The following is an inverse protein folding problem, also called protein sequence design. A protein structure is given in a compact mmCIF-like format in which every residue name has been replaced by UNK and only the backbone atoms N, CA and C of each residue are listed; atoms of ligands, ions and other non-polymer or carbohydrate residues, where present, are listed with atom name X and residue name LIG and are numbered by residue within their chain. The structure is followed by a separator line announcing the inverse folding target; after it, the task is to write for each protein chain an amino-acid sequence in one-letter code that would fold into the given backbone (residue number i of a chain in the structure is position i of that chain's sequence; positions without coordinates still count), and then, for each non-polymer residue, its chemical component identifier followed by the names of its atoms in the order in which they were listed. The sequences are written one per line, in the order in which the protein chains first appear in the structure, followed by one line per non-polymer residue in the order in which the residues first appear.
data_IF_857646890981
#
_entry.id   IF_857646890981
#
_cell.length_a   1.000
_cell.length_b   1.000
_cell.length_c   1.000
_cell.angle_alpha   90.00
_cell.angle_beta   90.00
_cell.angle_gamma   90.00
#
_symmetry.space_group_name_H-M   'P 1'
#
loop_
_entity.id
_entity.type
_entity.pdbx_description
1 polymer ?
#
# COMPACT_ATOMS: atom_id res chain seq x y z
N UNK A 1 7.34 19.42 -5.41
CA UNK A 1 6.83 18.12 -5.02
C UNK A 1 6.80 17.59 -3.93
N UNK A 2 7.10 18.49 -2.38
CA UNK A 2 7.47 18.09 -0.99
C UNK A 2 6.12 18.31 -0.28
N UNK A 3 5.10 19.49 -1.01
CA UNK A 3 4.54 19.76 0.20
C UNK A 3 3.14 19.19 -0.20
N UNK A 4 2.62 17.58 -0.61
CA UNK A 4 1.81 17.28 -0.79
C UNK A 4 2.08 16.03 0.30
N UNK A 5 3.27 15.70 0.45
CA UNK A 5 3.61 14.42 1.53
C UNK A 5 2.91 14.52 2.46
N UNK A 6 2.82 15.89 3.46
CA UNK A 6 1.98 16.12 4.55
C UNK A 6 0.68 15.93 4.50
N UNK A 7 0.24 16.51 3.25
CA UNK A 7 -1.17 16.17 3.34
C UNK A 7 -1.77 14.66 2.86
N UNK A 8 -0.99 14.26 2.30
CA UNK A 8 -1.30 13.02 1.88
C UNK A 8 -0.95 12.18 3.46
N UNK A 9 0.19 12.56 4.35
CA UNK A 9 0.11 11.53 5.56
C UNK A 9 -0.94 12.06 6.24
N UNK A 10 -1.25 13.11 6.55
CA UNK A 10 -2.55 13.37 7.51
C UNK A 10 -3.90 12.55 7.11
N UNK A 11 -4.17 13.02 5.67
CA UNK A 11 -5.83 12.33 4.67
C UNK A 11 -5.59 11.13 5.26
N UNK A 12 -4.16 10.40 5.16
CA UNK A 12 -4.43 9.04 5.16
C UNK A 12 -5.17 8.54 6.08
N UNK A 13 -4.61 9.07 7.36
CA UNK A 13 -4.85 8.79 8.56
C UNK A 13 -6.19 8.93 8.85
N UNK A 14 -6.81 10.72 8.53
CA UNK A 14 -8.44 10.64 8.54
C UNK A 14 -9.47 9.50 7.65
N UNK A 15 -8.57 9.69 7.00
CA UNK A 15 -9.24 8.34 5.58
C UNK A 15 -9.12 6.84 6.20
N UNK A 16 -8.70 6.46 6.90
CA UNK A 16 -8.19 5.13 7.50
C UNK A 16 -8.76 4.71 8.27
N UNK A 17 -9.26 5.93 9.79
CA UNK A 17 -9.71 5.50 10.93
C UNK A 17 -11.29 6.69 10.53
N UNK A 18 -11.66 6.82 9.70
CA UNK A 18 -12.87 8.00 9.78
C UNK A 18 -13.25 9.32 10.73
N UNK A 19 -11.35 9.67 11.25
CA UNK A 19 -11.50 10.25 12.18
C UNK A 19 -11.32 10.18 13.31
N UNK A 20 -11.79 8.51 13.83
CA UNK A 20 -12.38 8.15 15.24
C UNK A 20 -10.76 8.55 15.91
N UNK A 21 -8.96 8.08 15.08
CA UNK A 21 -8.04 8.40 15.84
C UNK A 21 -7.75 10.03 16.38
N UNK A 22 -8.02 10.92 15.68
CA UNK A 22 -7.86 11.81 16.17
C UNK A 22 -9.33 13.34 16.72
N UNK A 23 -10.20 12.24 16.91
CA UNK A 23 -11.64 13.14 17.28
C UNK A 23 -11.82 12.72 18.70
N UNK A 24 -12.39 12.66 19.52
CA UNK A 24 -12.84 12.45 21.36
C UNK A 24 -14.65 11.39 20.28
N UNK A 25 -14.03 10.27 20.78
CA UNK A 25 -15.23 8.86 20.93
C UNK A 25 -16.46 9.06 20.61
N UNK A 26 -16.67 10.62 20.96
CA UNK A 26 -18.84 11.23 21.31
C UNK A 26 -18.78 11.89 20.12
N UNK A 27 -17.59 12.60 19.44
CA UNK A 27 -17.38 13.75 18.33
C UNK A 27 -17.26 12.49 17.03
N UNK A 28 -16.56 11.10 16.96
CA UNK A 28 -16.04 10.23 15.80
C UNK A 28 -17.53 9.57 15.66
N UNK A 29 -18.53 9.05 16.54
CA UNK A 29 -19.65 8.22 16.57
C UNK A 29 -20.40 9.02 15.34
N UNK A 30 -20.59 10.16 15.63
CA UNK A 30 -21.28 11.39 14.38
C UNK A 30 -20.68 11.51 12.97
N UNK A 31 -19.64 11.44 13.25
CA UNK A 31 -18.76 11.48 11.44
C UNK A 31 -19.08 10.22 10.97
N UNK A 32 -19.17 8.65 11.94
CA UNK A 32 -19.19 7.26 11.68
C UNK A 32 -21.03 7.08 11.19
N UNK A 33 -21.76 7.85 12.05
CA UNK A 33 -23.12 8.25 11.29
C UNK A 33 -23.08 8.50 9.86
N UNK A 34 -22.66 9.48 10.01
CA UNK A 34 -22.34 10.35 8.74
C UNK A 34 -21.70 9.91 6.98
N UNK A 35 -20.70 8.55 7.41
CA UNK A 35 -20.09 7.72 6.22
C UNK A 35 -20.95 6.84 6.47
N UNK A 36 -21.55 5.97 7.34
CA UNK A 36 -22.84 5.44 7.27
C UNK A 36 -24.32 5.91 6.54
N UNK A 37 -24.41 6.53 6.19
CA UNK A 37 -25.20 7.31 5.46
C UNK A 37 -25.19 7.55 3.81
N UNK A 38 -23.81 8.49 3.76
CA UNK A 38 -23.29 9.53 2.83
C UNK A 38 -21.76 8.59 2.67
N UNK A 39 -21.80 7.54 3.27
CA UNK A 39 -20.26 7.25 2.57
C UNK A 39 -18.68 8.28 2.63
N UNK A 40 -17.21 7.59 1.75
CA UNK A 40 -16.90 8.18 1.41
C UNK A 40 -16.62 10.13 1.53
N UNK A 41 -18.15 10.42 0.68
CA UNK A 41 -18.43 11.74 0.39
C UNK A 41 -18.47 12.28 1.87
N UNK A 42 -19.06 11.84 2.99
CA UNK A 42 -18.68 12.89 4.23
C UNK A 42 -17.70 13.04 4.27
N UNK A 43 -16.91 12.09 4.58
CA UNK A 43 -15.53 12.06 5.23
C UNK A 43 -14.83 13.30 4.30
N UNK A 44 -15.07 13.00 3.31
CA UNK A 44 -14.17 14.16 2.05
C UNK A 44 -14.99 15.25 2.43
N UNK A 45 -15.91 15.44 2.74
CA UNK A 45 -16.32 17.21 2.86
C UNK A 45 -15.93 17.28 4.37
N UNK A 46 -15.64 16.56 5.59
CA UNK A 46 -15.58 17.14 6.77
C UNK A 46 -13.96 17.19 6.68
N UNK A 47 -13.20 16.38 6.23
CA UNK A 47 -11.51 16.89 5.93
C UNK A 47 -11.38 17.94 5.10
N UNK A 48 -11.97 18.41 4.36
CA UNK A 48 -11.97 20.08 3.74
C UNK A 48 -12.85 20.91 4.39
N UNK A 49 -13.50 20.74 5.49
CA UNK A 49 -13.81 21.82 6.38
C UNK A 49 -13.25 21.85 7.55
N UNK A 50 -12.39 21.10 7.95
CA UNK A 50 -11.66 21.01 9.01
C UNK A 50 -10.33 21.77 8.22
N UNK A 51 -9.65 21.33 7.03
CA UNK A 51 -8.65 22.22 6.29
C UNK A 51 -9.12 23.50 6.42
N UNK A 52 -9.75 23.81 5.80
CA UNK A 52 -10.39 25.05 5.54
C UNK A 52 -10.81 26.34 6.61
N UNK A 53 -11.23 25.38 7.85
CA UNK A 53 -11.39 26.14 9.39
C UNK A 53 -10.20 26.78 9.48
N UNK A 54 -9.03 25.52 9.41
CA UNK A 54 -7.29 25.52 10.13
C UNK A 54 -6.88 26.84 9.12
N UNK A 55 -7.18 26.70 7.61
CA UNK A 55 -6.50 27.44 6.61
C UNK A 55 -5.53 28.47 6.89
N UNK A 56 -5.54 29.76 7.41
CA UNK A 56 -4.89 30.72 7.84
C UNK A 56 -3.62 30.10 8.81
N UNK A 57 -4.19 29.10 9.84
CA UNK A 57 -3.13 28.80 11.00
C UNK A 57 -2.23 27.89 10.11
N UNK A 58 -2.25 27.25 9.21
CA UNK A 58 -1.76 26.23 8.07
C UNK A 58 -0.99 26.99 7.60
N UNK A 59 -1.74 27.92 6.83
CA UNK A 59 -0.33 29.02 5.65
C UNK A 59 0.75 29.41 6.74
N UNK A 60 0.37 30.05 7.92
CA UNK A 60 1.54 30.20 8.63
C UNK A 60 2.47 29.30 9.47
N UNK A 61 2.54 27.98 9.62
CA UNK A 61 3.45 27.40 9.69
C UNK A 61 4.56 27.31 9.06
N UNK A 62 5.32 26.74 9.74
CA UNK A 62 6.97 27.27 9.85
C UNK A 62 7.13 25.68 9.28
N UNK A 63 6.51 23.84 9.02
CA UNK A 63 7.02 23.23 9.12
C UNK A 63 5.96 22.55 9.56
N UNK A 64 6.26 20.97 8.89
CA UNK A 64 5.12 19.81 8.87
C UNK A 64 4.33 19.88 10.35
N UNK A 65 5.94 19.65 11.20
CA UNK A 65 5.29 19.06 12.73
C UNK A 65 4.26 20.26 13.36
N UNK A 66 4.80 21.81 12.96
CA UNK A 66 3.57 22.73 13.46
C UNK A 66 3.02 22.41 13.09
N UNK A 67 1.96 22.55 11.70
CA UNK A 67 0.94 21.94 11.23
C UNK A 67 0.49 21.13 12.03
N UNK A 68 1.12 19.88 11.88
CA UNK A 68 0.00 18.49 12.65
C UNK A 68 -0.60 19.00 14.20
N UNK A 69 0.16 19.62 14.93
CA UNK A 69 0.05 19.81 16.00
C UNK A 69 -1.43 21.40 16.20
N UNK A 70 -1.05 21.83 14.80
CA UNK A 70 -2.31 22.61 14.98
C UNK A 70 -3.86 21.79 14.47
N UNK A 71 -3.62 21.08 14.03
CA UNK A 71 -4.59 20.29 13.40
C UNK A 71 -5.20 19.39 14.80
N UNK A 72 -4.32 18.48 15.56
CA UNK A 72 -4.55 18.13 16.57
C UNK A 72 -5.38 18.93 17.94
N UNK A 73 -4.41 19.98 17.74
CA UNK A 73 -5.08 21.17 19.08
C UNK A 73 -6.35 21.45 18.47
N UNK A 74 -6.94 21.43 17.25
CA UNK A 74 -8.31 21.69 16.79
C UNK A 74 -9.39 20.53 17.34
N UNK A 75 -8.53 19.55 17.21
CA UNK A 75 -10.03 18.15 17.22
C UNK A 75 -9.70 17.90 18.63
N UNK A 76 -8.97 18.75 19.58
CA UNK A 76 -9.27 18.34 20.43
C UNK A 76 -10.12 19.27 21.04
N UNK A 77 -10.35 20.28 20.70
CA UNK A 77 -10.93 21.45 20.64
C UNK A 77 -12.72 21.18 20.13
N UNK A 78 -12.67 20.05 19.40
CA UNK A 78 -14.18 19.64 18.74
C UNK A 78 -15.06 18.66 20.07
N UNK A 79 -16.23 19.21 19.90
CA UNK A 79 -16.61 18.18 21.32
C UNK A 79 -18.17 18.33 20.99
N UNK A 80 -18.62 17.28 21.31
CA UNK A 80 -20.30 16.68 21.29
C UNK A 80 -20.81 17.56 22.46
N UNK A 81 -21.48 18.70 21.88
CA UNK A 81 -22.77 19.11 23.21
C UNK A 81 -23.99 18.34 23.97
N UNK A 82 -24.02 17.48 22.95
CA UNK A 82 -25.38 16.80 23.08
C UNK A 82 -24.55 15.33 23.82
N UNK A 83 -23.95 15.18 24.24
CA UNK A 83 -23.53 13.82 24.90
C UNK A 83 -24.08 13.38 26.33
N UNK A 84 -24.84 12.29 26.56
CA UNK A 84 -25.34 11.54 27.40
C UNK A 84 -23.92 11.21 28.88
N UNK A 85 -23.09 11.76 28.24
CA UNK A 85 -22.48 11.07 29.60
C UNK A 85 -21.92 12.35 30.80
N UNK A 86 -21.68 11.88 32.05
CA UNK A 86 -21.51 12.99 32.66
C UNK A 86 -20.12 13.46 32.54
N UNK A 87 -20.07 15.02 32.49
CA UNK A 87 -18.32 15.77 32.70
C UNK A 87 -17.65 15.32 33.38
N UNK A 88 -17.94 14.48 34.18
CA UNK A 88 -16.49 13.74 35.44
C UNK A 88 -15.74 12.89 34.52
N UNK A 89 -16.24 12.38 33.57
CA UNK A 89 -15.03 11.31 32.91
C UNK A 89 -14.35 12.24 31.97
N UNK A 90 -14.25 13.47 31.72
CA UNK A 90 -13.68 14.28 30.34
C UNK A 90 -12.33 14.82 31.16
N UNK A 91 -11.99 14.65 32.47
CA UNK A 91 -11.24 15.10 33.03
C UNK A 91 -10.08 14.27 33.12
N UNK A 92 -8.88 13.40 32.41
CA UNK A 92 -8.05 12.74 32.01
C UNK A 92 -6.98 13.36 31.56
N UNK A 93 -6.79 14.83 31.81
CA UNK A 93 -5.71 15.34 31.59
C UNK A 93 -5.10 16.25 32.73
N UNK A 94 -3.75 16.17 33.18
CA UNK A 94 -2.79 16.55 34.29
C UNK A 94 -3.84 18.03 34.72
N UNK A 95 -3.90 17.77 35.93
CA UNK A 95 -4.29 19.17 37.01
C UNK A 95 -3.22 19.99 37.25
N UNK A 96 -3.08 21.21 36.25
CA UNK A 96 -2.08 22.18 35.62
C UNK A 96 -3.03 23.17 36.16
N UNK A 97 -3.29 24.12 36.99
CA UNK A 97 -3.84 25.87 36.85
C UNK A 97 -2.84 26.23 36.18
N UNK A 98 -3.26 26.69 34.84
CA UNK A 98 -3.01 28.42 34.45
C UNK A 98 -4.10 28.69 33.53
N UNK A 99 -4.40 30.15 33.54
CA UNK A 99 -5.16 30.55 33.42
C UNK A 99 -5.73 31.18 32.13
N UNK A 100 -7.02 31.18 31.33
CA UNK A 100 -6.93 32.04 30.39
C UNK A 100 -6.49 32.13 29.10
N UNK A 101 -7.26 31.05 27.90
CA UNK A 101 -7.52 31.43 26.81
C UNK A 101 -8.53 29.97 26.44
N UNK A 102 -9.89 30.42 26.49
CA UNK A 102 -10.55 29.37 26.26
C UNK A 102 -10.54 29.51 24.55
N UNK A 103 -10.25 28.56 23.98
CA UNK A 103 -10.25 28.07 22.97
C UNK A 103 -11.72 27.83 22.59
N UNK A 104 -12.72 28.75 21.01
CA UNK A 104 -14.25 28.09 21.52
C UNK A 104 -13.90 26.91 21.11
N UNK A 105 -14.96 26.02 21.82
CA UNK A 105 -15.27 24.65 21.90
C UNK A 105 -16.22 24.42 20.46
N UNK A 106 -15.73 24.52 19.49
CA UNK A 106 -16.23 23.54 18.09
C UNK A 106 -17.30 22.45 18.63
N UNK A 107 -18.41 22.74 18.06
CA UNK A 107 -19.53 21.62 18.29
C UNK A 107 -19.45 20.48 16.71
N UNK A 108 -19.61 19.15 17.10
CA UNK A 108 -19.38 18.27 16.08
C UNK A 108 -20.30 18.76 15.27
N UNK A 109 -21.92 18.88 15.67
CA UNK A 109 -22.71 19.09 14.78
C UNK A 109 -22.62 20.02 14.11
N UNK A 110 -22.08 21.38 14.54
CA UNK A 110 -22.43 22.67 13.87
C UNK A 110 -20.78 22.24 12.85
N UNK A 111 -19.98 21.52 12.69
CA UNK A 111 -19.01 20.89 12.16
C UNK A 111 -19.53 20.43 10.87
N UNK A 112 -20.45 19.13 11.30
CA UNK A 112 -20.98 18.53 10.09
C UNK A 112 -21.66 19.42 9.21
N UNK A 113 -22.52 19.92 9.87
CA UNK A 113 -23.69 20.91 9.39
C UNK A 113 -23.06 21.96 8.23
N UNK A 114 -22.02 22.29 9.02
CA UNK A 114 -20.79 23.33 8.03
C UNK A 114 -20.04 22.70 6.79
N UNK A 115 -19.91 21.38 6.80
CA UNK A 115 -19.20 20.76 5.71
C UNK A 115 -20.38 20.43 4.51
N UNK A 116 -21.47 20.19 5.13
CA UNK A 116 -22.57 19.99 4.07
C UNK A 116 -23.23 21.00 3.25
N UNK A 117 -22.93 22.03 4.18
CA UNK A 117 -23.44 23.38 3.38
C UNK A 117 -22.39 24.17 2.68
N UNK A 118 -20.87 23.92 3.07
CA UNK A 118 -19.84 24.53 2.27
C UNK A 118 -19.68 23.87 0.82
N UNK A 119 -19.53 22.29 1.62
CA UNK A 119 -18.84 21.14 0.29
C UNK A 119 -20.09 20.38 -0.04
N UNK A 120 -21.36 20.77 -0.01
CA UNK A 120 -22.95 20.26 -0.39
C UNK A 120 -23.11 19.86 -2.03
N UNK A 121 -21.78 20.76 -2.71
CA UNK A 121 -21.96 20.59 -4.17
C UNK A 121 -21.03 19.50 -4.87
N UNK A 122 -20.31 18.91 -3.40
CA UNK A 122 -19.33 18.24 -3.95
C UNK A 122 -20.77 16.48 -4.15
N UNK A 123 -20.59 15.56 -5.56
CA UNK A 123 -21.18 14.72 -5.98
C UNK A 123 -20.61 13.62 -5.47
N UNK A 124 -21.80 12.22 -4.92
CA UNK A 124 -20.61 11.28 -4.83
C UNK A 124 -20.56 10.41 -6.06
N UNK A 125 -21.06 10.80 -7.52
CA UNK A 125 -20.42 10.48 -8.99
C UNK A 125 -19.17 11.01 -9.17
N UNK A 126 -18.72 12.05 -8.64
CA UNK A 126 -17.31 12.90 -8.66
C UNK A 126 -16.65 12.45 -8.19
N UNK A 127 -16.80 12.31 -6.86
CA UNK A 127 -15.73 11.69 -6.03
C UNK A 127 -15.21 9.93 -6.30
N UNK A 128 -16.31 9.52 -6.72
CA UNK A 128 -15.74 7.96 -7.70
C UNK A 128 -14.98 7.88 -8.42
N UNK A 129 -15.90 8.90 -9.37
CA UNK A 129 -15.32 9.33 -11.19
C UNK A 129 -13.18 9.88 -10.83
N UNK A 130 -13.42 10.53 -9.30
CA UNK A 130 -11.66 10.86 -9.33
C UNK A 130 -10.75 9.48 -8.30
N UNK A 131 -11.73 8.42 -7.77
CA UNK A 131 -11.19 7.57 -7.42
C UNK A 131 -10.45 6.30 -8.36
N UNK A 132 -12.03 6.21 -9.31
CA UNK A 132 -11.78 5.48 -10.58
C UNK A 132 -10.46 6.05 -11.41
N UNK A 133 -10.33 7.24 -11.77
CA UNK A 133 -9.10 7.80 -12.75
C UNK A 133 -7.98 7.98 -12.11
N UNK A 134 -8.04 7.59 -10.18
CA UNK A 134 -6.58 7.47 -9.74
C UNK A 134 -6.00 6.43 -9.39
N UNK A 135 -6.89 5.26 -9.52
CA UNK A 135 -6.66 3.79 -9.05
C UNK A 135 -5.69 2.98 -9.49
N UNK A 136 -5.47 3.39 -10.89
CA UNK A 136 -4.35 2.85 -11.83
C UNK A 136 -2.86 3.02 -11.11
N UNK A 137 -3.15 4.46 -10.96
CA UNK A 137 -1.96 5.53 -10.55
C UNK A 137 -1.59 4.64 -9.12
N UNK A 138 -2.40 4.48 -8.05
CA UNK A 138 -2.03 4.00 -6.78
C UNK A 138 -1.51 2.88 -6.92
N UNK A 139 -2.14 1.62 -7.35
CA UNK A 139 -2.15 0.55 -7.76
C UNK A 139 -0.61 0.12 -8.48
N UNK A 140 -0.13 0.87 -9.26
CA UNK A 140 1.15 1.34 -9.76
C UNK A 140 1.69 1.22 -8.55
N UNK A 141 1.73 2.75 -8.16
CA UNK A 141 2.95 3.31 -7.15
C UNK A 141 3.00 1.87 -5.93
N UNK A 142 2.18 1.14 -5.60
CA UNK A 142 1.74 0.24 -4.62
C UNK A 142 2.85 -1.20 -4.74
N UNK A 143 2.73 -1.05 -6.30
CA UNK A 143 3.38 -2.47 -6.75
C UNK A 143 4.98 -2.37 -7.04
N UNK A 144 5.05 -0.81 -7.28
CA UNK A 144 6.35 -0.21 -7.49
C UNK A 144 7.19 -0.34 -5.73
N UNK A 145 6.31 -0.14 -5.15
CA UNK A 145 6.85 0.13 -3.52
C UNK A 145 6.95 -1.45 -3.31
N UNK A 146 6.67 -2.44 -3.21
CA UNK A 146 6.30 -3.92 -2.91
C UNK A 146 7.59 -4.22 -3.94
N UNK A 147 7.68 -4.34 -5.60
CA UNK A 147 8.80 -4.51 -6.18
C UNK A 147 10.24 -3.84 -5.57
N UNK A 148 10.03 -2.21 -5.01
CA UNK A 148 11.67 -2.43 -4.24
C UNK A 148 12.01 -2.90 -2.47
N UNK A 149 10.50 -3.38 -2.33
CA UNK A 149 10.51 -3.81 -1.07
C UNK A 149 11.24 -4.93 -1.23
N UNK A 150 10.84 -5.99 -2.21
CA UNK A 150 11.42 -7.25 -2.64
C UNK A 150 12.96 -7.39 -3.03
N UNK A 151 13.01 -6.74 -3.94
CA UNK A 151 14.96 -5.81 -4.76
C UNK A 151 15.57 -5.90 -3.52
N UNK A 152 15.28 -5.32 -2.73
CA UNK A 152 15.99 -4.54 -1.29
C UNK A 152 16.47 -6.30 -0.14
N UNK A 153 15.74 -6.95 -0.10
CA UNK A 153 15.80 -7.81 0.35
C UNK A 153 16.70 -9.39 -0.58
N UNK A 154 16.20 -9.20 -2.19
CA UNK A 154 17.04 -10.26 -2.19
C UNK A 154 18.51 -9.74 -2.76
N UNK A 155 18.67 -8.40 -3.17
CA UNK A 155 19.87 -8.03 -3.39
C UNK A 155 21.08 -8.28 -2.59
N UNK A 156 20.71 -8.04 -0.56
CA UNK A 156 21.02 -8.34 0.05
C UNK A 156 22.00 -10.19 -0.28
N UNK A 157 21.17 -11.46 -0.74
CA UNK A 157 21.63 -12.66 -0.64
C UNK A 157 22.41 -13.12 -2.22
N UNK A 158 21.99 -12.32 -3.63
CA UNK A 158 22.63 -12.44 -4.30
C UNK A 158 23.66 -11.72 -5.02
N UNK A 159 24.64 -11.56 -5.93
CA UNK A 159 25.56 -10.69 -6.55
C UNK A 159 25.00 -10.34 -7.81
N UNK A 160 23.74 -10.13 -8.12
CA UNK A 160 23.32 -9.21 -9.07
C UNK A 160 23.84 -7.85 -8.75
N UNK A 161 23.54 -7.23 -9.97
CA UNK A 161 23.76 -5.44 -10.14
C UNK A 161 22.05 -5.24 -9.93
N UNK A 162 21.43 -3.82 -9.63
CA UNK A 162 20.38 -3.76 -9.25
C UNK A 162 19.35 -2.91 -10.34
N UNK A 163 20.31 -3.00 -11.72
CA UNK A 163 19.56 -3.46 -13.06
C UNK A 163 19.23 -4.63 -13.16
N UNK A 164 20.14 -5.62 -13.18
CA UNK A 164 19.71 -6.91 -13.49
C UNK A 164 18.86 -7.66 -12.74
N UNK A 165 19.10 -7.23 -11.39
CA UNK A 165 17.86 -7.51 -10.74
C UNK A 165 16.00 -7.51 -10.91
N UNK A 166 16.45 -5.95 -11.54
CA UNK A 166 14.91 -5.53 -12.25
C UNK A 166 14.18 -5.88 -13.03
N UNK A 167 15.19 -6.18 -14.11
CA UNK A 167 14.96 -6.82 -15.37
C UNK A 167 15.09 -8.54 -15.32
N UNK A 168 14.80 -8.97 -14.32
CA UNK A 168 14.69 -10.44 -14.14
C UNK A 168 13.35 -10.56 -12.84
N UNK A 169 12.89 -9.62 -12.20
CA UNK A 169 11.85 -9.34 -11.57
C UNK A 169 10.84 -8.80 -12.22
N UNK A 170 10.95 -8.06 -13.60
CA UNK A 170 9.80 -7.83 -14.69
C UNK A 170 9.62 -9.22 -15.36
N UNK A 171 10.88 -9.50 -15.43
CA UNK A 171 10.59 -11.14 -16.58
C UNK A 171 9.73 -12.11 -15.64
N UNK A 172 10.24 -12.15 -14.28
CA UNK A 172 9.88 -13.37 -13.75
C UNK A 172 8.12 -12.54 -12.91
N UNK A 173 7.62 -11.68 -13.33
CA UNK A 173 6.16 -10.95 -12.89
C UNK A 173 5.56 -11.10 -14.31
N UNK A 174 6.28 -10.81 -15.53
CA UNK A 174 5.44 -11.32 -16.75
C UNK A 174 5.20 -12.62 -17.01
N UNK A 175 5.98 -13.73 -16.95
CA UNK A 175 5.49 -14.85 -16.82
C UNK A 175 4.90 -15.40 -15.96
N UNK A 176 4.35 -14.75 -14.71
CA UNK A 176 3.47 -15.24 -13.33
C UNK A 176 1.89 -14.58 -14.28
N UNK A 177 2.20 -13.28 -14.72
CA UNK A 177 0.60 -12.63 -15.44
C UNK A 177 0.67 -13.57 -17.05
N UNK A 178 1.67 -14.15 -17.64
CA UNK A 178 1.07 -14.05 -19.09
C UNK A 178 0.56 -16.08 -18.76
N UNK A 179 1.12 -16.64 -17.65
CA UNK A 179 -0.03 -17.83 -17.65
C UNK A 179 -1.15 -17.34 -16.96
N UNK A 180 -1.53 -16.41 -16.35
CA UNK A 180 -3.06 -16.48 -15.89
C UNK A 180 -3.50 -15.69 -16.79
N UNK A 181 -3.21 -14.84 -17.84
CA UNK A 181 -3.84 -14.36 -18.81
C UNK A 181 -4.38 -15.26 -20.04
N UNK A 182 -3.25 -16.13 -20.38
CA UNK A 182 -3.46 -16.75 -21.42
C UNK A 182 -3.89 -18.47 -21.21
N UNK A 183 -4.18 -18.87 -20.42
CA UNK A 183 -4.66 -20.13 -19.73
C UNK A 183 -5.70 -19.78 -19.93
N UNK A 184 -6.88 -20.57 -20.43
CA UNK A 184 -8.24 -19.68 -20.02
C UNK A 184 -9.35 -20.37 -18.62
N UNK A 185 -8.46 -21.06 -18.20
CA UNK A 185 -8.75 -21.68 -16.85
C UNK A 185 -8.03 -21.77 -15.59
N UNK A 186 -7.14 -20.82 -15.44
CA UNK A 186 -6.42 -20.68 -14.69
C UNK A 186 -6.51 -20.22 -13.42
N UNK A 187 -7.18 -20.48 -12.07
CA UNK A 187 -7.31 -20.42 -10.83
C UNK A 187 -6.52 -19.27 -10.25
N UNK A 188 -5.58 -18.68 -10.96
CA UNK A 188 -4.49 -17.50 -10.24
C UNK A 188 -4.82 -16.71 -9.99
N UNK A 189 -5.56 -16.41 -11.18
CA UNK A 189 -6.69 -14.99 -11.17
C UNK A 189 -7.45 -14.43 -10.30
N UNK A 190 -7.86 -15.64 -9.49
CA UNK A 190 -8.60 -15.68 -8.43
C UNK A 190 -7.43 -15.67 -7.14
N UNK A 191 -6.42 -15.93 -7.29
CA UNK A 191 -4.93 -16.34 -6.04
C UNK A 191 -4.37 -14.75 -5.74
N UNK A 192 -4.71 -13.35 -6.60
CA UNK A 192 -3.72 -12.33 -6.23
C UNK A 192 -4.45 -12.48 -4.39
N UNK A 193 -3.66 -13.33 -4.24
CA UNK A 193 -4.02 -13.22 -1.84
C UNK A 193 -3.22 -11.36 -1.59
N UNK A 194 -3.66 -10.31 -1.65
CA UNK A 194 -3.21 -9.50 -0.93
C UNK A 194 -2.55 -9.57 0.68
N UNK A 195 -3.37 -10.26 1.18
CA UNK A 195 -2.65 -10.83 2.70
C UNK A 195 -1.28 -11.12 2.85
N UNK A 196 -0.66 -12.26 1.69
CA UNK A 196 0.74 -12.52 1.66
C UNK A 196 2.07 -11.84 1.44
N UNK A 197 2.42 -12.30 2.18
CA UNK A 197 4.06 -10.89 2.37
C UNK A 197 4.79 -10.42 0.69
N UNK A 198 5.40 -9.34 0.47
CA UNK A 198 5.01 -8.95 -0.58
C UNK A 198 6.17 -9.99 -1.39
N UNK A 199 6.88 -11.06 -0.79
CA UNK A 199 8.11 -11.95 -1.19
C UNK A 199 7.33 -13.04 -2.18
N UNK A 200 5.95 -13.37 -1.28
CA UNK A 200 5.08 -14.32 -1.55
C UNK A 200 4.14 -13.95 -2.69
N UNK A 201 3.76 -12.34 -2.77
CA UNK A 201 2.69 -11.72 -3.57
C UNK A 201 2.70 -12.64 -5.38
N UNK A 202 4.23 -12.95 -5.95
CA UNK A 202 4.34 -13.62 -7.04
C UNK A 202 5.19 -14.47 -6.70
N UNK A 203 4.36 -15.74 -7.51
CA UNK A 203 5.06 -16.88 -7.49
C UNK A 203 4.92 -18.00 -8.50
N UNK A 204 5.48 -18.76 -9.01
CA UNK A 204 5.34 -19.91 -10.44
C UNK A 204 5.57 -20.78 -9.59
N UNK A 205 4.66 -21.63 -10.72
CA UNK A 205 4.11 -22.83 -10.59
C UNK A 205 5.33 -23.89 -11.77
N UNK A 206 4.98 -25.25 -11.43
CA UNK A 206 6.06 -25.70 -12.42
C UNK A 206 5.56 -25.76 -13.64
N UNK A 207 4.43 -25.15 -14.20
CA UNK A 207 3.87 -25.00 -15.39
C UNK A 207 4.62 -23.84 -16.22
N UNK A 208 4.50 -22.71 -15.47
CA UNK A 208 4.84 -21.26 -15.67
C UNK A 208 6.28 -21.25 -15.89
N UNK A 209 7.13 -21.84 -14.69
CA UNK A 209 8.73 -21.97 -14.48
C UNK A 209 9.00 -22.18 -15.61
N UNK A 210 8.68 -23.15 -16.67
CA UNK A 210 8.99 -24.02 -17.64
C UNK A 210 9.19 -23.04 -18.75
N UNK A 211 8.28 -22.03 -18.74
CA UNK A 211 8.48 -20.59 -20.35
C UNK A 211 9.86 -19.87 -19.69
N UNK A 212 9.96 -19.85 -18.24
CA UNK A 212 11.21 -18.68 -18.10
C UNK A 212 12.16 -19.89 -17.86
N UNK A 213 12.54 -20.84 -17.61
CA UNK A 213 13.44 -22.08 -18.14
C UNK A 213 13.52 -21.69 -19.61
N UNK A 214 12.91 -21.94 -20.60
CA UNK A 214 13.00 -22.32 -21.64
C UNK A 214 13.77 -20.85 -22.49
N UNK A 215 13.44 -19.87 -22.11
CA UNK A 215 13.57 -18.43 -22.01
C UNK A 215 15.90 -17.94 -21.80
N UNK A 216 15.83 -18.60 -20.24
CA UNK A 216 17.25 -18.34 -19.68
C UNK A 216 17.94 -19.50 -20.08
N UNK A 217 17.58 -20.44 -20.38
CA UNK A 217 18.80 -21.66 -20.59
C UNK A 217 19.17 -21.85 -21.79
N UNK A 218 20.48 -22.10 -21.64
CA UNK A 218 20.96 -22.40 -23.21
C UNK A 218 20.92 -23.68 -23.83
N UNK A 219 19.93 -24.16 -23.17
CA UNK A 219 19.62 -25.46 -23.30
C UNK A 219 17.96 -26.45 -23.96
N UNK A 220 17.28 -25.03 -24.14
CA UNK A 220 16.51 -25.38 -24.39
C UNK A 220 15.97 -25.89 -25.38
N UNK A 221 17.01 -26.43 -26.49
CA UNK A 221 17.30 -27.35 -26.87
C UNK A 221 17.43 -28.87 -26.95
N UNK A 222 17.54 -29.21 -25.76
CA UNK A 222 17.83 -30.16 -25.09
C UNK A 222 16.93 -31.45 -25.33
N UNK A 223 16.86 -32.54 -25.65
CA UNK A 223 15.93 -33.47 -25.83
C UNK A 223 15.45 -33.78 -24.64
N UNK A 224 16.09 -33.79 -23.26
CA UNK A 224 15.33 -34.13 -21.92
C UNK A 224 15.09 -32.35 -21.50
N UNK A 225 14.67 -31.64 -21.89
CA UNK A 225 13.91 -30.58 -21.57
C UNK A 225 13.24 -30.88 -20.34
N UNK A 226 12.22 -31.28 -20.62
CA UNK A 226 10.88 -31.67 -19.13
C UNK A 226 11.45 -31.99 -18.56
N UNK A 227 12.26 -33.62 -18.05
CA UNK A 227 12.76 -33.59 -17.07
C UNK A 227 13.96 -32.88 -16.29
N UNK A 228 14.56 -32.19 -17.23
CA UNK A 228 15.58 -31.35 -16.83
C UNK A 228 15.04 -29.75 -15.85
N UNK A 229 14.14 -29.39 -16.60
CA UNK A 229 12.73 -27.82 -15.96
C UNK A 229 12.32 -29.02 -14.45
N UNK A 230 12.19 -29.98 -14.69
CA UNK A 230 11.49 -30.51 -13.28
C UNK A 230 12.63 -30.60 -12.31
N UNK A 231 13.66 -31.28 -12.51
CA UNK A 231 14.64 -31.34 -11.44
C UNK A 231 15.34 -29.87 -10.95
N UNK A 232 15.12 -28.94 -12.15
CA UNK A 232 16.00 -27.52 -11.63
C UNK A 232 14.23 -27.11 -11.20
N UNK A 233 12.93 -26.93 -11.14
CA UNK A 233 12.20 -26.73 -10.74
C UNK A 233 11.72 -27.04 -8.91
N UNK A 234 12.32 -28.34 -8.60
CA UNK A 234 11.99 -29.07 -7.59
C UNK A 234 13.79 -28.87 -6.79
N UNK A 235 14.19 -28.47 -7.48
CA UNK A 235 16.05 -27.72 -6.68
C UNK A 235 15.57 -26.42 -5.81
N UNK A 236 14.60 -25.63 -7.02
CA UNK A 236 14.26 -24.08 -6.40
C UNK A 236 13.59 -24.01 -5.47
N UNK A 237 12.25 -25.28 -5.41
CA UNK A 237 11.24 -25.11 -4.77
C UNK A 237 12.26 -25.66 -3.24
N UNK A 238 12.64 -24.67 -2.65
CA UNK A 238 13.43 -24.65 -1.00
C UNK A 238 12.13 -25.36 0.13
N UNK A 239 11.24 -24.81 -0.46
CA UNK A 239 9.97 -25.16 0.73
C UNK A 239 9.32 -26.43 0.65
N UNK A 240 9.70 -26.57 -0.79
CA UNK A 240 8.86 -28.08 -1.17
C UNK A 240 7.25 -27.65 -1.11
N UNK A 241 6.55 -26.21 -1.25
CA UNK A 241 4.63 -25.85 -1.56
C UNK A 241 4.24 -26.09 -2.94
N UNK A 242 5.11 -26.68 -3.90
CA UNK A 242 5.01 -26.68 -5.14
C UNK A 242 5.35 -25.61 -6.03
N UNK A 243 5.30 -24.45 -5.61
CA UNK A 243 5.92 -23.02 -6.29
C UNK A 243 7.12 -22.42 -5.49
N UNK A 244 7.70 -21.42 -6.72
CA UNK A 244 9.04 -20.84 -6.46
C UNK A 244 8.62 -19.13 -6.42
N UNK A 245 8.83 -18.90 -5.65
CA UNK A 245 8.95 -17.45 -4.99
C UNK A 245 10.04 -16.64 -6.07
N UNK A 246 10.26 -15.23 -6.30
CA UNK A 246 11.65 -15.06 -6.92
C UNK A 246 12.28 -14.62 -6.23
N UNK A 247 12.61 -14.60 -4.65
CA UNK A 247 14.19 -14.98 -4.23
C UNK A 247 14.93 -16.41 -4.61
N UNK A 248 13.60 -17.54 -4.50
CA UNK A 248 14.10 -18.43 -5.05
C UNK A 248 14.84 -18.79 -6.20
N UNK A 249 13.93 -17.97 -7.04
CA UNK A 249 14.45 -17.90 -8.20
C UNK A 249 15.92 -17.01 -8.62
N UNK A 250 15.99 -16.11 -7.78
CA UNK A 250 17.08 -15.14 -7.95
C UNK A 250 18.26 -16.00 -7.45
N UNK A 251 18.34 -16.67 -6.25
CA UNK A 251 19.26 -17.19 -5.45
C UNK A 251 20.14 -18.51 -6.33
N UNK A 252 19.05 -19.56 -6.61
CA UNK A 252 19.67 -20.26 -7.77
C UNK A 252 20.37 -19.44 -9.02
N UNK A 253 19.91 -18.60 -9.49
CA UNK A 253 20.80 -18.22 -10.04
C UNK A 253 21.82 -17.40 -10.29
N UNK A 254 22.15 -16.83 -8.92
CA UNK A 254 22.99 -16.46 -8.38
C UNK A 254 24.25 -16.49 -7.21
N UNK A 255 23.76 -17.66 -6.58
CA UNK A 255 24.94 -18.41 -5.72
C UNK A 255 25.57 -19.77 -6.62
N UNK A 256 26.02 -19.67 -7.70
CA UNK A 256 26.74 -20.75 -8.55
C UNK A 256 25.90 -22.18 -8.51
N UNK A 257 24.98 -21.99 -8.35
CA UNK A 257 23.52 -23.79 -8.38
C UNK A 257 23.80 -24.03 -9.75
N UNK A 258 23.58 -25.53 -9.54
CA UNK A 258 23.87 -26.02 -10.96
C UNK A 258 23.87 -25.00 -12.24
N UNK A 259 23.25 -24.62 -12.66
CA UNK A 259 22.83 -23.75 -13.58
C UNK A 259 24.08 -22.41 -13.76
N UNK A 260 23.99 -22.15 -13.08
CA UNK A 260 25.36 -21.15 -13.27
C UNK A 260 26.74 -22.11 -13.52
N UNK A 261 27.32 -23.13 -13.22
CA UNK A 261 28.23 -24.36 -13.57
C UNK A 261 28.14 -24.52 -14.75
N UNK A 262 26.37 -24.76 -15.53
CA UNK A 262 26.08 -25.37 -16.85
C UNK A 262 26.19 -24.28 -17.58
N UNK A 263 25.39 -23.12 -17.43
CA UNK A 263 26.00 -21.97 -18.06
C UNK A 263 27.38 -21.45 -18.56
N UNK A 264 28.04 -21.48 -17.58
CA UNK A 264 29.22 -21.30 -17.63
C UNK A 264 30.26 -22.86 -18.76
N UNK A 265 29.57 -23.96 -18.55
CA UNK A 265 30.15 -25.14 -18.97
C UNK A 265 29.76 -25.10 -20.36
N UNK A 266 28.76 -24.34 -21.05
CA UNK A 266 28.02 -24.53 -22.06
C UNK A 266 29.09 -22.97 -22.87
N UNK A 267 29.66 -22.20 -22.30
CA UNK A 267 30.61 -21.62 -23.30
C UNK A 267 32.36 -22.14 -23.76
N UNK A 268 32.70 -23.02 -22.84
CA UNK A 268 33.66 -23.53 -23.30
C UNK A 268 33.56 -24.53 -24.21
N UNK A 269 31.99 -25.53 -24.44
CA UNK A 269 31.68 -26.34 -25.69
C UNK A 269 31.54 -25.34 -27.04
N UNK A 270 32.01 -24.03 -27.29
CA UNK A 270 32.11 -23.55 -28.45
C UNK A 270 33.33 -22.67 -28.82
N UNK A 271 34.04 -23.55 -28.20
CA UNK A 271 35.73 -23.40 -28.79
C UNK A 271 36.39 -24.57 -29.61
#
# INVERSE_FOLDING_TARGET
MTDMTFFSSVSLSWFLTLFISVLPIESAVNVVDCFFYDGIKAILQLGLAVLDYNMDRLLTCRDDAEAVTVLNKFFDNVANKDSPLPATVLQQGPVGSDGNKSHPKVDITDLIKESYEKYGGIRSEEVESMRRGNKLYVIQTLEDTTKQNVLRVVSQEVKFSSTELEDLYNLFKRQHFLSCYWTMNSPILLHHDPSLPYLEQYQLSHHQFRALFLLLSPWAHCANLDALTLWTFRLLDENQDGLINFKEFCCALGNGSPLTYILEFSKHKKG
#
